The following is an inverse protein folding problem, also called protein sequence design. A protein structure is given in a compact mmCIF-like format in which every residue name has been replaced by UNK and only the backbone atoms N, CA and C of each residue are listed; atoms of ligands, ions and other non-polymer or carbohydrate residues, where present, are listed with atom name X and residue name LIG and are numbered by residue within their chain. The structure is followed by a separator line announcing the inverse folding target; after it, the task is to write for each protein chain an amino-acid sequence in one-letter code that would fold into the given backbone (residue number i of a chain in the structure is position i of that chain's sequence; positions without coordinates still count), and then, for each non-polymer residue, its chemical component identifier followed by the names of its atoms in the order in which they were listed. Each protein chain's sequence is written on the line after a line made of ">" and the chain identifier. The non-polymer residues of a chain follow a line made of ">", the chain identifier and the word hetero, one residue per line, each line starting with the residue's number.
data_IF_357054212791
#
_entry.id   IF_357054212791
#
_cell.length_a   1.000
_cell.length_b   1.000
_cell.length_c   1.000
_cell.angle_alpha   90.00
_cell.angle_beta   90.00
_cell.angle_gamma   90.00
#
_symmetry.space_group_name_H-M   'P 1'
#
loop_
_entity.id
_entity.type
_entity.pdbx_description
1 polymer ?
#
# COMPACT_ATOMS: atom_id res chain seq x y z
N UNK A 1 -10.85 -2.95 -10.46
CA UNK A 1 -10.76 -3.33 -9.60
C UNK A 1 -12.43 -3.07 -8.96
N UNK A 2 -12.33 -4.04 -7.91
CA UNK A 2 -13.52 -4.29 -7.00
C UNK A 2 -14.03 -2.74 -6.12
N UNK A 3 -15.11 -2.42 -6.40
CA UNK A 3 -15.39 -1.25 -5.94
C UNK A 3 -15.63 -1.30 -4.51
N UNK A 4 -14.60 -0.59 -3.85
CA UNK A 4 -14.62 -0.73 -2.10
C UNK A 4 -15.69 -0.79 -1.44
N UNK A 5 -16.78 0.09 -2.07
CA UNK A 5 -17.80 0.37 -1.13
C UNK A 5 -18.78 -1.48 -1.48
N UNK A 6 -18.50 -2.24 -2.39
CA UNK A 6 -19.16 -3.68 -2.34
C UNK A 6 -18.17 -4.55 -1.70
N UNK A 7 -17.54 -4.25 -0.95
CA UNK A 7 -16.34 -5.24 0.31
C UNK A 7 -17.06 -4.20 1.53
N UNK A 8 -17.96 -3.47 1.38
CA UNK A 8 -18.11 -3.20 2.91
C UNK A 8 -17.61 -1.50 3.21
N UNK A 9 -16.95 -1.03 2.78
CA UNK A 9 -16.31 0.05 3.26
C UNK A 9 -17.83 1.39 2.98
N UNK A 10 -17.96 2.59 3.82
CA UNK A 10 -18.42 3.30 3.31
C UNK A 10 -18.36 4.28 2.73
N UNK A 11 -16.85 4.52 2.59
CA UNK A 11 -15.88 5.76 1.59
C UNK A 11 -15.20 4.94 0.91
N UNK A 12 -14.31 4.96 -0.07
CA UNK A 12 -13.78 4.54 -0.98
C UNK A 12 -12.66 5.60 -0.91
N UNK A 13 -11.54 5.99 -0.70
CA UNK A 13 -10.44 6.68 -0.61
C UNK A 13 -9.31 6.25 -0.81
N UNK A 14 -8.91 7.12 -1.60
CA UNK A 14 -7.45 7.09 -2.85
C UNK A 14 -6.26 7.24 -1.58
N UNK A 15 -5.64 6.19 -0.75
CA UNK A 15 -4.80 6.72 -0.01
C UNK A 15 -3.11 6.85 -0.42
N UNK A 16 -3.37 5.95 -2.03
CA UNK A 16 -1.70 6.33 -2.64
C UNK A 16 -1.74 6.01 -4.18
N UNK A 17 -1.16 7.12 -4.81
CA UNK A 17 -0.92 6.56 -6.25
C UNK A 17 0.66 6.69 -6.82
N UNK A 18 0.88 6.29 -7.83
CA UNK A 18 2.43 5.88 -8.19
C UNK A 18 2.25 5.40 -9.32
N UNK A 19 3.83 6.26 -9.56
CA UNK A 19 3.45 5.77 -11.27
C UNK A 19 4.64 4.85 -12.19
N UNK A 20 5.80 5.25 -10.93
CA UNK A 20 7.42 4.16 -10.86
C UNK A 20 7.78 3.97 -9.41
N UNK A 21 7.27 2.74 -9.53
CA UNK A 21 8.09 2.02 -8.10
C UNK A 21 6.89 1.37 -7.73
N UNK A 22 7.24 1.01 -6.19
CA UNK A 22 6.46 -0.12 -5.52
C UNK A 22 5.65 0.85 -4.28
N UNK A 23 4.38 0.40 -3.92
CA UNK A 23 3.74 0.62 -2.76
C UNK A 23 3.40 -0.39 -1.90
N UNK A 24 3.54 -0.45 -0.77
CA UNK A 24 3.25 -1.32 0.40
C UNK A 24 1.79 -0.46 1.33
N UNK A 25 1.17 -1.09 1.75
CA UNK A 25 -0.14 -0.83 2.83
C UNK A 25 0.18 -1.56 4.20
N UNK A 26 0.33 -1.44 5.52
CA UNK A 26 0.54 -2.03 6.74
C UNK A 26 -0.75 -1.70 7.50
N UNK A 27 -1.28 -2.48 7.90
CA UNK A 27 -2.50 -2.32 8.84
C UNK A 27 -2.40 -2.84 10.01
N UNK A 28 -2.89 -2.50 11.47
CA UNK A 28 -2.92 -2.73 12.84
C UNK A 28 -4.52 -2.53 12.87
N UNK A 29 -4.61 -3.29 14.51
CA UNK A 29 -6.24 -3.41 14.18
C UNK A 29 -6.58 -1.93 14.57
N UNK A 30 -5.86 -0.54 15.01
CA UNK A 30 -6.54 0.72 15.50
C UNK A 30 -6.29 1.57 14.30
N UNK A 31 -5.20 1.28 13.04
CA UNK A 31 -4.84 2.20 12.01
C UNK A 31 -3.70 1.86 10.79
N UNK A 32 -3.43 2.14 9.53
CA UNK A 32 -2.68 1.73 8.30
C UNK A 32 -1.73 2.64 7.81
N UNK A 33 -0.78 2.37 7.85
CA UNK A 33 -0.29 2.85 7.14
C UNK A 33 0.27 2.77 5.34
N UNK A 34 0.68 3.57 4.66
CA UNK A 34 1.37 3.20 3.21
C UNK A 34 2.63 4.25 2.92
N UNK A 35 3.11 3.18 2.26
CA UNK A 35 4.68 3.73 2.12
C UNK A 35 4.46 3.42 -0.11
N UNK A 36 5.35 4.14 -0.53
CA UNK A 36 6.15 4.14 -1.98
C UNK A 36 7.41 3.81 -1.90
N UNK A 37 8.28 3.57 -2.80
CA UNK A 37 9.50 3.24 -2.85
C UNK A 37 9.93 2.67 -3.82
N UNK A 38 11.35 2.41 -4.15
CA UNK A 38 11.62 2.06 -6.12
C UNK A 38 12.08 0.53 -5.78
N UNK A 39 11.86 -0.01 -4.72
CA UNK A 39 12.08 -1.05 -4.27
C UNK A 39 10.99 -2.30 -3.62
N UNK A 40 10.25 -3.62 -3.78
CA UNK A 40 9.29 -4.13 -3.19
C UNK A 40 9.98 -3.82 -1.63
N UNK A 41 10.89 -4.38 -1.27
CA UNK A 41 11.59 -4.52 -0.15
C UNK A 41 11.70 -3.04 0.86
N UNK A 42 12.07 -2.39 0.51
CA UNK A 42 11.90 -0.60 0.51
C UNK A 42 10.89 -0.62 1.19
N UNK A 43 9.78 -0.20 0.65
CA UNK A 43 8.12 -0.15 0.51
C UNK A 43 7.89 -0.83 1.99
N UNK A 44 8.31 -2.19 1.86
CA UNK A 44 7.64 -2.95 3.08
C UNK A 44 8.08 -2.59 3.94
N UNK A 45 9.80 -2.34 4.54
CA UNK A 45 10.13 -1.94 5.20
C UNK A 45 9.26 -0.64 6.07
N UNK A 46 9.97 0.23 5.04
CA UNK A 46 9.24 1.75 5.24
C UNK A 46 8.03 1.96 5.83
N UNK A 47 6.99 0.97 5.58
CA UNK A 47 5.60 1.14 5.65
C UNK A 47 4.95 0.68 7.16
N UNK A 48 6.34 -0.64 7.53
CA UNK A 48 6.33 -0.97 9.12
C UNK A 48 6.73 0.01 9.57
N UNK A 49 7.98 0.90 9.50
CA UNK A 49 8.25 1.98 10.26
C UNK A 49 7.54 2.94 10.77
N UNK A 50 6.85 3.43 9.17
CA UNK A 50 5.67 4.36 9.60
C UNK A 50 4.55 4.10 9.65
N UNK A 51 4.17 3.04 10.26
CA UNK A 51 2.90 2.05 11.36
C UNK A 51 3.30 2.31 12.91
N UNK A 52 4.72 2.01 12.99
CA UNK A 52 5.81 2.24 14.52
C UNK A 52 4.66 1.69 15.44
N UNK A 53 4.10 0.28 15.26
CA UNK A 53 3.02 -0.50 15.98
C UNK A 53 3.44 -1.73 15.73
N UNK A 54 3.74 -2.56 17.16
CA UNK A 54 4.67 -4.11 17.00
C UNK A 54 3.37 -4.84 16.27
N UNK A 55 1.57 -4.66 16.18
CA UNK A 55 0.99 -5.28 15.52
C UNK A 55 0.95 -5.11 14.12
N UNK A 56 1.37 -4.22 13.20
CA UNK A 56 1.11 -3.79 11.86
C UNK A 56 1.72 -5.04 11.45
N UNK A 57 1.14 -5.10 9.89
CA UNK A 57 1.20 -6.61 9.57
C UNK A 57 1.35 -6.18 7.79
N UNK A 58 2.02 -5.91 7.30
CA UNK A 58 2.02 -5.78 5.45
C UNK A 58 0.92 -6.59 4.96
N UNK A 59 -0.30 -5.97 4.31
CA UNK A 59 -1.58 -6.69 4.14
C UNK A 59 -1.41 -6.08 2.44
N UNK A 60 -1.11 -5.59 1.53
CA UNK A 60 -0.62 -5.34 0.32
C UNK A 60 0.60 -5.03 0.28
N UNK A 61 1.40 -5.33 -0.78
CA UNK A 61 2.66 -4.90 -1.72
C UNK A 61 2.26 -5.37 -2.93
N UNK A 62 2.93 -4.02 -4.19
CA UNK A 62 2.97 -4.25 -5.56
C UNK A 62 3.39 -3.01 -5.91
N UNK A 63 4.49 -3.59 -7.22
CA UNK A 63 5.15 -2.88 -8.07
C UNK A 63 4.48 -2.10 -9.23
N UNK A 64 4.42 -1.03 -9.94
CA UNK A 64 3.89 -0.40 -10.84
C UNK A 64 4.70 -1.82 -12.15
N UNK A 65 3.41 -2.38 -13.34
CA UNK A 65 4.23 -2.99 -14.00
C UNK A 65 5.07 -1.60 -14.98
N UNK A 66 5.78 -2.42 -15.53
CA UNK A 66 6.91 -1.59 -16.85
C UNK A 66 5.51 -1.44 -17.95
N UNK A 67 5.35 -0.50 -18.39
CA UNK A 67 4.82 0.14 -19.60
C UNK A 67 5.66 -0.21 -20.85
N UNK A 68 5.28 -0.98 -21.60
CA UNK A 68 6.36 -1.44 -22.95
C UNK A 68 5.92 -0.27 -23.67
N UNK A 69 7.39 -0.03 -24.08
CA UNK A 69 7.33 1.21 -25.40
C UNK A 69 7.69 0.62 -26.18
N UNK A 70 6.51 1.07 -27.58
CA UNK A 70 6.42 0.25 -28.80
C UNK A 70 7.67 1.35 -29.99
#
# INVERSE_FOLDING_TARGET
>A
MANCISLGSKKCELVSAYSNGCVALAKSDTHYSVASARKLSEAESTVLELCADTSCKVVYSRCSMAVPVR
#
